data_IF_290605526406
#
_entry.id   IF_290605526406
#
_cell.length_a   1.000
_cell.length_b   1.000
_cell.length_c   1.000
_cell.angle_alpha   90.00
_cell.angle_beta   90.00
_cell.angle_gamma   90.00
#
_symmetry.space_group_name_H-M   'P 1'
#
loop_
_entity.id
_entity.type
_entity.pdbx_description
1 polymer ?
#
# COMPACT_ATOMS: atom_id res chain seq x y z
N UNK A 1 1.10 10.90 56.04
CA UNK A 1 0.62 11.30 54.70
C UNK A 1 0.70 9.96 53.56
N UNK A 2 -0.42 9.09 53.42
CA UNK A 2 -0.09 8.37 52.95
C UNK A 2 -0.16 8.76 51.19
N UNK A 3 1.13 8.21 51.02
CA UNK A 3 0.98 8.32 49.27
C UNK A 3 0.43 7.31 48.65
N UNK A 4 -0.87 6.44 48.97
CA UNK A 4 -1.31 5.94 47.80
C UNK A 4 -2.48 6.64 46.91
N UNK A 5 -2.40 8.53 47.06
CA UNK A 5 -3.37 9.00 46.02
C UNK A 5 -1.76 9.30 44.70
N UNK A 6 -0.63 9.74 45.21
CA UNK A 6 0.13 9.90 44.78
C UNK A 6 0.76 9.07 43.45
N UNK A 7 0.90 7.77 44.11
CA UNK A 7 1.03 6.98 43.32
C UNK A 7 0.45 6.22 42.34
N UNK A 8 -1.25 6.39 42.81
CA UNK A 8 -2.15 6.17 41.62
C UNK A 8 -2.42 7.16 40.60
N UNK A 9 -2.13 8.27 40.78
CA UNK A 9 -2.03 9.37 39.76
C UNK A 9 -0.67 9.18 38.84
N UNK A 10 -0.11 8.72 39.06
CA UNK A 10 1.70 8.38 38.61
C UNK A 10 0.98 7.68 37.49
N UNK A 11 0.75 6.11 37.89
CA UNK A 11 0.13 4.94 37.35
C UNK A 11 -0.62 5.24 36.02
N UNK A 12 -1.47 6.03 36.87
CA UNK A 12 -3.14 6.89 35.52
C UNK A 12 -2.29 7.84 34.21
N UNK A 13 -1.34 8.80 34.42
CA UNK A 13 -0.92 9.37 33.68
C UNK A 13 0.68 8.55 32.78
N UNK A 14 1.14 7.10 33.14
CA UNK A 14 1.82 6.95 32.62
C UNK A 14 1.03 5.92 31.63
N UNK A 15 -0.15 5.21 31.51
CA UNK A 15 -0.90 4.35 31.10
C UNK A 15 -1.67 5.36 30.28
N UNK A 16 -1.80 6.65 30.32
CA UNK A 16 -2.23 7.80 29.41
C UNK A 16 -1.01 7.78 28.26
N UNK A 17 0.16 8.11 28.90
CA UNK A 17 1.02 8.37 28.05
C UNK A 17 1.41 7.26 27.14
N UNK A 18 1.64 5.97 27.54
CA UNK A 18 1.59 4.76 26.88
C UNK A 18 0.52 4.17 25.76
N UNK A 19 -0.87 4.50 26.50
CA UNK A 19 -1.94 4.72 25.42
C UNK A 19 -1.94 5.52 23.99
N UNK A 20 -1.34 6.83 24.29
CA UNK A 20 -1.49 7.81 23.38
C UNK A 20 -0.61 7.02 21.77
N UNK A 21 0.84 6.81 22.76
CA UNK A 21 2.21 6.56 21.77
C UNK A 21 1.62 5.45 21.47
N UNK A 22 1.08 4.58 21.80
CA UNK A 22 0.60 3.64 21.26
C UNK A 22 -0.31 3.39 20.21
N UNK A 23 -1.08 4.09 20.08
CA UNK A 23 -2.64 4.54 18.72
C UNK A 23 -1.41 5.58 18.07
N UNK A 24 -0.72 6.31 18.18
CA UNK A 24 0.05 7.05 17.12
C UNK A 24 1.01 6.21 16.36
N UNK A 25 1.83 5.14 17.20
CA UNK A 25 3.05 3.95 16.74
C UNK A 25 1.24 3.01 15.73
N UNK A 26 0.14 2.40 16.42
CA UNK A 26 -0.57 2.20 15.38
C UNK A 26 -1.13 2.60 13.88
N UNK A 27 -1.43 4.14 14.15
CA UNK A 27 -1.73 4.62 13.18
C UNK A 27 -1.08 4.65 12.15
N UNK A 28 0.74 5.04 12.52
CA UNK A 28 1.29 4.74 11.26
C UNK A 28 1.81 3.56 10.74
N UNK A 29 1.74 2.62 11.87
CA UNK A 29 1.78 1.25 11.27
C UNK A 29 1.24 0.49 10.16
N UNK A 30 -0.15 0.38 10.78
CA UNK A 30 -1.80 0.28 9.91
C UNK A 30 -1.84 1.42 8.52
N UNK A 31 -1.06 2.50 8.42
CA UNK A 31 -1.19 3.04 7.26
C UNK A 31 0.16 3.01 6.04
N UNK A 32 0.91 1.75 6.68
CA UNK A 32 2.24 1.43 6.18
C UNK A 32 1.70 -0.15 5.47
N UNK A 33 1.01 -0.80 6.33
CA UNK A 33 0.83 -2.00 5.94
C UNK A 33 -0.40 -1.81 4.98
N UNK A 34 -1.45 -1.07 4.98
CA UNK A 34 -2.53 -0.46 3.91
C UNK A 34 -1.53 -0.08 2.77
N UNK A 35 -0.75 0.65 2.45
CA UNK A 35 0.33 0.64 1.39
C UNK A 35 0.46 -0.65 0.86
N UNK A 36 1.16 -1.53 1.96
CA UNK A 36 2.19 -2.64 1.13
C UNK A 36 0.66 -3.55 1.16
N UNK A 37 -0.20 -3.39 1.43
CA UNK A 37 -1.50 -4.87 1.08
C UNK A 37 -2.45 -4.60 0.07
N UNK A 38 -2.54 -2.76 -0.45
CA UNK A 38 -3.77 -2.69 -1.03
C UNK A 38 -3.24 -2.19 -3.02
N UNK A 39 -3.90 -2.56 -3.98
CA UNK A 39 -3.68 -2.05 -5.04
C UNK A 39 -4.17 -0.48 -4.97
N UNK A 40 -3.71 -0.17 -6.64
CA UNK A 40 -3.68 1.10 -6.21
C UNK A 40 -4.02 1.40 -7.88
N UNK A 41 -5.37 2.12 -8.72
CA UNK A 41 -6.08 2.28 -9.33
C UNK A 41 -5.60 2.96 -10.18
N UNK A 42 -5.01 3.25 -11.10
CA UNK A 42 -3.98 3.79 -12.21
C UNK A 42 -4.90 4.56 -13.24
N UNK A 43 -5.23 5.51 -13.62
CA UNK A 43 -6.37 6.40 -14.88
C UNK A 43 -5.24 7.16 -15.58
N UNK A 44 -5.23 7.27 -16.59
CA UNK A 44 -4.77 7.81 -18.03
C UNK A 44 -3.49 7.95 -17.92
N UNK A 45 -2.49 7.55 -17.29
CA UNK A 45 -0.97 7.48 -16.80
C UNK A 45 -0.31 7.36 -18.31
N UNK A 46 -0.17 8.93 -18.73
CA UNK A 46 0.70 9.06 -19.99
C UNK A 46 2.13 8.29 -20.20
N UNK A 47 2.18 7.57 -21.59
CA UNK A 47 3.64 7.47 -21.85
C UNK A 47 3.62 8.25 -22.49
N UNK A 48 4.40 9.26 -22.84
CA UNK A 48 4.77 10.38 -24.01
C UNK A 48 5.32 10.43 -25.28
N UNK A 49 6.46 9.33 -25.12
CA UNK A 49 6.94 8.69 -26.28
C UNK A 49 7.04 7.43 -26.63
N UNK A 50 5.92 6.77 -26.97
CA UNK A 50 5.79 5.80 -27.55
C UNK A 50 6.54 5.31 -29.33
N UNK A 51 7.63 4.45 -28.96
CA UNK A 51 8.54 4.18 -29.52
C UNK A 51 7.96 2.36 -30.39
N UNK A 52 7.82 2.35 -31.18
CA UNK A 52 7.40 0.91 -31.56
C UNK A 52 8.34 -0.32 -31.66
N UNK A 53 8.08 -1.57 -30.70
CA UNK A 53 9.41 -2.59 -30.88
C UNK A 53 10.45 -2.22 -29.76
N UNK A 54 10.15 -0.90 -28.98
CA UNK A 54 11.18 -0.28 -27.82
C UNK A 54 9.82 -0.14 -26.39
N UNK A 55 10.67 -0.91 -25.21
CA UNK A 55 10.35 -0.85 -24.15
C UNK A 55 9.67 0.17 -23.23
N UNK A 56 8.79 0.62 -22.97
CA UNK A 56 8.07 1.67 -22.38
C UNK A 56 7.67 1.41 -20.67
N UNK A 57 8.52 2.00 -19.79
CA UNK A 57 8.73 1.68 -18.44
C UNK A 57 7.83 2.22 -17.84
N UNK A 58 6.75 2.13 -16.77
CA UNK A 58 5.95 2.32 -15.74
C UNK A 58 6.55 2.28 -14.35
N UNK A 59 7.23 3.17 -13.71
CA UNK A 59 7.90 3.45 -12.79
C UNK A 59 6.60 3.24 -11.39
N UNK A 60 7.10 3.41 -10.28
CA UNK A 60 6.33 2.86 -9.00
C UNK A 60 5.41 2.13 -8.59
N UNK A 61 5.84 1.25 -9.35
CA UNK A 61 4.76 -0.21 -9.54
C UNK A 61 5.39 -1.36 -10.36
N UNK A 62 5.33 -2.13 -9.24
CA UNK A 62 5.72 -3.73 -9.85
C UNK A 62 5.44 -4.34 -10.78
N UNK A 63 3.27 -4.22 -11.23
CA UNK A 63 2.68 -4.85 -11.74
C UNK A 63 1.11 -4.25 -11.89
N UNK A 64 0.96 -4.38 -13.02
CA UNK A 64 -0.40 -3.95 -13.40
C UNK A 64 -1.70 -5.13 -13.81
N UNK A 65 -2.67 -4.92 -13.51
CA UNK A 65 -3.68 -6.23 -14.11
C UNK A 65 -4.96 -5.28 -14.46
N UNK A 66 -6.07 -5.82 -15.67
CA UNK A 66 -6.86 -5.27 -16.26
C UNK A 66 -6.52 -4.20 -16.99
N UNK A 67 -5.01 -4.27 -17.59
CA UNK A 67 -5.00 -3.25 -18.58
C UNK A 67 -5.56 -2.68 -19.64
N UNK A 68 -5.68 -1.27 -18.83
CA UNK A 68 -6.79 -0.88 -20.80
C UNK A 68 -5.47 0.14 -21.13
N UNK A 69 -5.16 0.31 -22.32
CA UNK A 69 -4.31 1.54 -22.59
C UNK A 69 -5.44 2.23 -24.10
N UNK A 70 -5.54 3.80 -24.10
CA UNK A 70 -6.07 4.15 -24.90
C UNK A 70 -4.70 5.00 -25.55
N UNK A 71 -5.47 5.57 -27.07
CA UNK A 71 -4.34 6.47 -27.55
C UNK A 71 -4.21 7.69 -27.00
N UNK A 72 -3.27 8.29 -27.96
CA UNK A 72 -3.30 9.90 -27.15
C UNK A 72 -4.29 10.83 -26.74
N UNK A 73 -5.45 10.54 -27.35
CA UNK A 73 -6.49 11.10 -27.42
C UNK A 73 -7.71 10.79 -26.49
N UNK A 74 -7.49 9.69 -26.25
CA UNK A 74 -8.35 8.49 -25.14
C UNK A 74 -9.65 8.04 -26.08
N UNK A 75 -9.67 8.39 -27.25
CA UNK A 75 -10.92 8.33 -28.09
C UNK A 75 -10.53 6.59 -28.55
N UNK A 76 -9.64 5.83 -28.91
CA UNK A 76 -9.31 4.24 -29.48
C UNK A 76 -8.91 3.68 -28.59
N UNK A 77 -9.44 2.53 -27.73
CA UNK A 77 -8.72 1.78 -27.28
C UNK A 77 -7.63 0.81 -28.10
N UNK A 78 -6.93 1.01 -27.80
CA UNK A 78 -5.47 -0.20 -28.38
C UNK A 78 -5.80 -1.29 -27.95
N UNK A 79 -6.10 -2.40 -29.18
CA UNK A 79 -6.24 -3.72 -28.47
C UNK A 79 -5.25 -4.20 -27.92
N UNK A 80 -5.10 -5.44 -27.60
CA UNK A 80 -3.82 -6.17 -26.33
C UNK A 80 -2.87 -7.04 -27.54
N UNK A 81 -3.38 -7.30 -28.92
CA UNK A 81 -2.74 -7.79 -29.75
C UNK A 81 -1.82 -6.97 -30.18
N UNK A 82 -1.94 -5.36 -30.07
CA UNK A 82 -1.03 -4.63 -30.37
C UNK A 82 0.40 -4.00 -29.28
N UNK A 83 0.44 -4.57 -28.35
CA UNK A 83 1.43 -4.69 -27.12
C UNK A 83 1.57 -6.30 -26.37
N UNK A 84 2.44 -5.62 -25.34
CA UNK A 84 2.95 -7.19 -24.66
C UNK A 84 3.00 -6.34 -23.39
N UNK A 85 2.55 -6.48 -22.05
CA UNK A 85 2.60 -6.18 -20.89
C UNK A 85 3.68 -7.21 -20.42
N UNK A 86 4.75 -6.34 -19.68
CA UNK A 86 5.75 -7.27 -18.29
C UNK A 86 5.54 -7.01 -17.17
N UNK A 87 5.00 -7.35 -16.13
CA UNK A 87 5.13 -7.35 -14.80
C UNK A 87 6.87 -7.33 -14.23
N UNK A 88 7.27 -6.84 -12.54
CA UNK A 88 8.52 -7.42 -12.40
C UNK A 88 9.21 -6.67 -13.26
N UNK A 89 9.39 -6.24 -14.56
CA UNK A 89 10.36 -5.73 -15.22
C UNK A 89 11.26 -4.95 -14.51
N UNK A 90 12.57 -4.60 -14.70
CA UNK A 90 13.74 -4.03 -13.79
C UNK A 90 13.91 -2.96 -15.00
N UNK A 91 13.68 -1.94 -14.66
CA UNK A 91 13.71 -0.53 -15.43
C UNK A 91 15.13 -0.08 -15.38
N UNK A 92 15.98 0.01 -15.98
CA UNK A 92 17.22 -0.19 -16.91
C UNK A 92 17.82 1.56 -16.51
N UNK A 93 17.19 3.04 -16.09
CA UNK A 93 16.99 3.86 -15.46
C UNK A 93 17.36 3.73 -14.33
N UNK A 94 16.37 3.37 -13.16
CA UNK A 94 16.02 3.74 -12.03
C UNK A 94 16.54 2.43 -11.01
N UNK A 95 16.62 1.51 -11.77
CA UNK A 95 17.49 0.00 -11.22
C UNK A 95 16.09 -0.59 -10.28
N UNK A 96 14.70 0.29 -10.32
CA UNK A 96 13.79 -0.52 -9.23
C UNK A 96 12.96 -1.21 -10.09
N UNK A 97 12.03 -2.09 -9.59
CA UNK A 97 10.73 -2.78 -10.21
C UNK A 97 9.51 -1.95 -11.16
N UNK A 98 9.40 -2.08 -12.11
CA UNK A 98 8.62 -1.81 -13.29
C UNK A 98 7.64 -2.55 -13.78
N UNK A 99 6.57 -2.06 -14.62
CA UNK A 99 5.91 -2.82 -15.54
C UNK A 99 6.46 -2.06 -16.69
N UNK A 100 7.02 -3.09 -17.88
CA UNK A 100 7.16 -2.90 -19.21
C UNK A 100 5.81 -3.09 -20.19
N UNK A 101 5.72 -2.12 -20.77
CA UNK A 101 5.39 -2.22 -22.03
C UNK A 101 5.81 -1.93 -23.17
N UNK A 102 6.02 -3.28 -23.93
CA UNK A 102 6.49 -3.42 -25.56
C UNK A 102 5.21 -2.98 -26.37
N UNK A 103 4.86 -1.92 -27.08
CA UNK A 103 4.37 -1.42 -28.67
C UNK A 103 4.88 -2.24 -29.54
N UNK A 104 3.94 -3.25 -29.81
CA UNK A 104 4.19 -3.82 -31.19
C UNK A 104 4.95 -3.15 -32.77
N UNK A 105 6.10 -3.91 -32.83
CA UNK A 105 7.01 -3.20 -33.91
C UNK A 105 5.66 -2.48 -35.43
N UNK A 106 4.50 -3.55 -35.59
CA UNK A 106 3.78 -3.29 -36.69
C UNK A 106 2.69 -2.39 -36.00
N UNK A 107 2.48 -1.54 -34.27
CA UNK A 107 1.61 -1.51 -34.36
C UNK A 107 1.39 -0.15 -35.02
N UNK A 108 0.07 0.59 -35.27
CA UNK A 108 -0.06 1.86 -36.04
C UNK A 108 -0.24 3.49 -35.05
N UNK A 109 0.09 2.81 -33.58
CA UNK A 109 -0.67 4.06 -32.66
C UNK A 109 1.03 4.92 -32.33
N UNK A 110 1.44 5.60 -32.94
CA UNK A 110 3.10 6.48 -32.40
C UNK A 110 3.11 7.69 -31.73
N UNK A 111 2.20 7.70 -31.36
CA UNK A 111 2.23 9.20 -30.12
C UNK A 111 1.99 8.28 -28.86
N UNK A 112 1.30 9.33 -27.68
CA UNK A 112 1.29 9.54 -26.54
C UNK A 112 0.28 8.18 -26.70
N UNK A 113 0.41 7.19 -25.36
CA UNK A 113 -0.18 6.51 -24.68
C UNK A 113 -0.82 6.65 -23.22
N UNK A 114 -2.44 6.08 -23.11
CA UNK A 114 -2.70 6.32 -21.83
C UNK A 114 -3.07 5.03 -21.44
N UNK A 115 -2.35 4.85 -20.20
CA UNK A 115 -2.71 3.50 -19.74
C UNK A 115 -3.46 3.40 -17.72
N UNK A 116 -4.53 2.60 -18.10
CA UNK A 116 -5.76 2.41 -17.20
C UNK A 116 -5.59 1.08 -16.65
N UNK A 117 -5.56 1.03 -15.06
CA UNK A 117 -5.93 -0.57 -14.94
C UNK A 117 -5.74 -0.10 -13.36
N UNK A 118 -5.45 -1.62 -12.53
CA UNK A 118 -5.29 -1.80 -11.19
C UNK A 118 -3.71 -2.46 -10.99
N UNK A 119 -3.11 -1.31 -10.38
CA UNK A 119 -1.51 -1.73 -9.83
C UNK A 119 -1.04 -2.44 -8.92
N UNK A 120 -0.54 -3.03 -8.45
CA UNK A 120 0.60 -2.98 -7.70
C UNK A 120 1.65 -2.28 -7.42
N UNK A 121 1.59 -1.16 -6.17
CA UNK A 121 2.98 -0.71 -5.79
C UNK A 121 4.14 -1.42 -5.54
N UNK A 122 5.38 -0.39 -6.11
CA UNK A 122 6.69 -1.01 -5.58
C UNK A 122 6.54 -1.77 -3.89
N UNK A 123 5.85 -1.28 -3.02
CA UNK A 123 5.91 -1.82 -2.11
C UNK A 123 4.88 -2.85 -1.49
N UNK A 124 3.75 -3.16 -2.63
CA UNK A 124 3.15 -4.11 -2.29
C UNK A 124 4.07 -5.63 -2.28
N UNK A 125 3.50 -6.45 -1.25
CA UNK A 125 3.46 -7.77 -0.66
C UNK A 125 3.23 -8.54 -1.69
N UNK A 126 3.86 -9.21 -2.65
CA UNK A 126 3.02 -10.02 -3.75
C UNK A 126 2.57 -11.31 -3.18
N UNK A 127 3.35 -11.74 -1.36
CA UNK A 127 2.58 -13.14 -1.68
C UNK A 127 1.37 -13.01 -0.25
N UNK A 128 0.14 -13.76 -1.04
CA UNK A 128 -1.01 -13.74 -0.52
C UNK A 128 -1.08 -14.07 1.37
N UNK A 129 -0.49 -15.13 1.57
CA UNK A 129 0.31 -15.34 3.10
C UNK A 129 0.56 -14.42 3.79
N UNK A 130 2.07 -13.37 3.29
CA UNK A 130 2.03 -12.13 3.68
C UNK A 130 1.34 -11.22 3.97
N UNK A 131 0.76 -10.83 3.10
CA UNK A 131 -0.48 -10.05 3.06
C UNK A 131 -1.56 -9.74 4.16
N UNK A 132 -1.96 -11.27 4.31
CA UNK A 132 -3.02 -11.52 5.55
C UNK A 132 -2.04 -11.73 6.81
N UNK A 133 -1.16 -11.78 6.92
CA UNK A 133 -0.26 -11.58 8.21
C UNK A 133 0.02 -10.57 8.50
N UNK A 134 0.24 -9.57 7.60
CA UNK A 134 0.67 -7.83 7.63
C UNK A 134 -0.70 -7.24 8.46
N UNK A 135 -2.01 -8.08 7.58
CA UNK A 135 -3.24 -7.47 8.44
C UNK A 135 -3.72 -7.97 9.25
N UNK A 136 -3.04 -9.29 10.21
CA UNK A 136 -3.14 -9.69 11.23
C UNK A 136 -2.23 -9.09 12.37
N UNK A 137 -1.28 -8.72 12.22
CA UNK A 137 -0.51 -7.83 13.04
C UNK A 137 -0.87 -6.84 13.59
N UNK A 138 -1.89 -6.14 12.70
CA UNK A 138 -1.69 -4.92 12.95
C UNK A 138 -3.49 -5.40 13.79
N UNK A 139 -4.49 -5.67 13.47
CA UNK A 139 -5.56 -6.12 14.33
C UNK A 139 -4.98 -7.16 16.21
N UNK A 140 -3.67 -7.41 16.45
CA UNK A 140 -3.63 -8.07 17.52
C UNK A 140 -2.93 -7.12 18.09
N UNK A 141 -1.84 -5.40 17.69
CA UNK A 141 -1.64 -4.14 18.15
C UNK A 141 -2.90 -3.81 18.76
N UNK A 142 -3.99 -3.73 17.58
CA UNK A 142 -5.40 -3.32 18.69
C UNK A 142 -5.58 -3.42 19.36
N UNK A 143 -5.75 -5.02 19.44
CA UNK A 143 -6.56 -5.83 20.73
C UNK A 143 -5.84 -5.75 21.62
N UNK A 144 -4.38 -5.84 21.74
CA UNK A 144 -3.20 -5.01 22.87
C UNK A 144 -3.30 -4.03 23.46
N UNK A 145 -3.66 -2.59 22.61
CA UNK A 145 -4.02 -1.58 23.03
C UNK A 145 -5.22 -1.33 24.00
N UNK A 146 -6.60 -2.19 23.26
CA UNK A 146 -8.03 -2.56 24.20
C UNK A 146 -7.42 -3.22 25.15
N UNK A 147 -6.32 -3.75 25.86
CA UNK A 147 -6.52 -4.63 26.73
C UNK A 147 -5.92 -4.05 27.67
N UNK A 148 -4.66 -3.14 27.39
CA UNK A 148 -4.20 -2.38 28.32
C UNK A 148 -4.92 -1.13 28.63
N UNK A 149 -6.44 -0.47 27.58
CA UNK A 149 -7.26 0.19 28.24
C UNK A 149 -8.31 -0.16 29.35
N UNK A 150 -8.47 -1.47 29.03
CA UNK A 150 -9.18 -1.85 30.20
C UNK A 150 -8.67 -2.29 31.65
N UNK A 151 -7.66 -2.71 31.34
CA UNK A 151 -6.99 -3.27 32.87
C UNK A 151 -7.10 -2.79 33.94
N UNK A 152 -6.92 -1.53 34.07
CA UNK A 152 -6.96 -0.45 35.01
C UNK A 152 -8.55 -1.10 35.75
N UNK A 153 -9.59 -0.92 34.87
CA UNK A 153 -11.00 -0.58 35.11
C UNK A 153 -11.26 -2.25 35.86
N UNK A 154 -10.62 -2.89 34.68
CA UNK A 154 -11.13 -4.73 35.40
C UNK A 154 -10.54 -4.55 36.82
N UNK A 155 -9.18 -4.23 37.56
CA UNK A 155 -8.34 -4.40 38.59
C UNK A 155 -9.17 -3.91 39.50
N UNK A 156 -9.48 -2.58 38.86
CA UNK A 156 -10.52 -1.56 40.31
C UNK A 156 -12.07 -2.17 40.55
N UNK A 157 -12.41 -3.04 39.51
CA UNK A 157 -13.62 -3.81 39.95
C UNK A 157 -13.18 -5.31 40.94
N UNK A 158 -12.56 -5.59 40.87
CA UNK A 158 -11.40 -7.09 41.36
C UNK A 158 -11.59 -6.97 42.71
N UNK A 159 -10.65 -5.56 42.49
CA UNK A 159 -10.46 -5.05 44.23
C UNK A 159 -11.81 -4.51 45.20
N UNK A 160 -12.66 -4.41 44.38
CA UNK A 160 -13.90 -3.61 45.00
C UNK A 160 -14.89 -4.96 45.43
N UNK A 161 -15.15 -6.04 44.69
CA UNK A 161 -15.35 -7.26 45.59
C UNK A 161 -15.01 -8.20 46.46
#
# INVERSE_FOLDING_TARGET
>A
MNNKGQSQVGVLLLLAIVLIVGVVLFQASAQEVGKATNTVAISNQSISTVVNGTSQFLTNMRALSSVVIFNETGDIEIGSGNFTVVNNAIDPTTGGLAVNITPDATAGFLNAWQVSGTSQPTTFIADSGGRALANIIILLFAVALAVISIAPTARQKLLDM
#
